data_IF_041909438617
#
_entry.id   IF_041909438617
#
_cell.length_a   1.000
_cell.length_b   1.000
_cell.length_c   1.000
_cell.angle_alpha   90.00
_cell.angle_beta   90.00
_cell.angle_gamma   90.00
#
_symmetry.space_group_name_H-M   'P 1'
#
loop_
_entity.id
_entity.type
_entity.pdbx_description
1 polymer ?
#
# COMPACT_ATOMS: atom_id res chain seq x y z
N UNK A 1 -6.07 4.39 -29.80
CA UNK A 1 -4.35 5.45 -28.59
C UNK A 1 -4.57 4.51 -27.04
N UNK A 2 -3.61 3.79 -27.43
CA UNK A 2 -2.89 3.64 -25.67
C UNK A 2 -1.61 4.09 -25.10
N UNK A 3 -2.25 4.54 -23.72
CA UNK A 3 -0.80 5.41 -22.86
C UNK A 3 -0.73 4.85 -21.95
N UNK A 4 0.64 4.36 -21.40
CA UNK A 4 0.47 4.20 -20.41
C UNK A 4 1.60 4.80 -19.38
N UNK A 5 1.31 4.92 -18.45
CA UNK A 5 1.66 5.62 -16.95
C UNK A 5 2.06 4.55 -15.80
N UNK A 6 3.32 4.57 -15.91
CA UNK A 6 3.73 4.07 -14.59
C UNK A 6 3.86 4.48 -13.00
N UNK A 7 3.86 4.43 -12.56
CA UNK A 7 4.00 4.23 -10.97
C UNK A 7 5.20 5.20 -10.69
N UNK A 8 4.93 6.37 -10.03
CA UNK A 8 6.15 7.65 -10.10
C UNK A 8 6.85 7.29 -8.53
N UNK A 9 6.10 6.74 -7.84
CA UNK A 9 6.36 6.02 -6.17
C UNK A 9 5.52 4.47 -6.15
N UNK A 10 6.07 3.94 -5.70
CA UNK A 10 5.30 2.73 -5.02
C UNK A 10 5.96 2.37 -3.64
N UNK A 11 5.01 1.98 -2.69
CA UNK A 11 5.43 1.04 -1.63
C UNK A 11 4.29 0.02 -1.00
N UNK A 12 4.84 -0.83 -0.25
CA UNK A 12 3.56 -1.26 0.93
C UNK A 12 4.30 -1.05 2.45
N UNK A 13 2.69 -1.56 3.49
CA UNK A 13 2.96 -1.14 4.57
C UNK A 13 2.15 -2.49 5.11
N UNK A 14 2.57 -3.33 5.89
CA UNK A 14 2.00 -4.21 6.73
C UNK A 14 1.54 -3.84 8.40
N UNK A 15 0.47 -4.40 8.74
CA UNK A 15 0.21 -4.63 10.15
C UNK A 15 0.85 -5.81 10.61
N UNK A 16 1.92 -5.42 11.73
CA UNK A 16 2.42 -6.60 12.60
C UNK A 16 1.74 -6.82 13.33
N UNK A 17 0.87 -7.58 13.69
CA UNK A 17 0.00 -7.65 15.07
C UNK A 17 0.97 -8.09 16.02
N UNK A 18 0.99 -7.38 17.19
CA UNK A 18 2.25 -7.84 18.48
C UNK A 18 1.80 -9.71 18.72
N UNK A 19 0.66 -10.35 17.91
CA UNK A 19 0.39 -11.84 18.71
C UNK A 19 1.55 -12.53 18.54
N UNK A 20 2.54 -12.03 16.89
CA UNK A 20 3.75 -12.82 16.29
C UNK A 20 4.26 -12.73 17.10
N UNK A 21 5.14 -12.90 18.56
CA UNK A 21 6.20 -12.81 19.48
C UNK A 21 7.26 -13.63 19.15
N UNK A 22 7.38 -14.24 18.32
CA UNK A 22 8.43 -14.79 17.70
C UNK A 22 9.60 -15.18 16.93
N UNK A 23 9.24 -13.93 15.70
CA UNK A 23 9.61 -13.94 14.57
C UNK A 23 9.88 -12.97 13.73
N UNK A 24 9.22 -11.79 14.21
CA UNK A 24 9.04 -10.48 13.68
C UNK A 24 9.44 -9.63 14.49
N UNK A 25 10.11 -9.03 14.88
CA UNK A 25 9.68 -7.53 16.02
C UNK A 25 8.94 -6.18 15.23
N UNK A 26 8.30 -5.84 16.18
CA UNK A 26 7.02 -4.48 15.70
C UNK A 26 7.76 -3.86 14.34
N UNK A 27 7.08 -4.09 13.14
CA UNK A 27 7.53 -4.02 11.65
C UNK A 27 6.51 -2.60 11.06
N UNK A 28 5.22 -2.28 12.20
CA UNK A 28 4.26 -1.27 11.95
C UNK A 28 4.80 -0.02 11.66
N UNK A 29 5.78 0.51 11.84
CA UNK A 29 6.63 1.80 11.42
C UNK A 29 8.41 1.36 10.53
N UNK A 30 8.75 0.16 9.80
CA UNK A 30 8.98 -0.61 8.96
C UNK A 30 8.65 -0.05 7.71
N UNK A 31 9.37 1.13 6.79
CA UNK A 31 9.74 1.31 5.07
C UNK A 31 9.71 0.23 4.45
N UNK A 32 9.21 -0.09 3.48
CA UNK A 32 9.52 -1.14 1.93
C UNK A 32 10.03 -0.23 0.53
N UNK A 33 10.26 1.06 0.79
CA UNK A 33 9.96 1.95 -0.24
C UNK A 33 10.62 1.48 -1.46
N UNK A 34 11.88 0.98 -1.15
CA UNK A 34 12.96 0.33 -1.86
C UNK A 34 12.69 -1.86 -2.11
N UNK A 35 11.49 -1.94 -1.78
CA UNK A 35 11.46 -3.20 -2.27
C UNK A 35 11.38 -3.58 -4.06
N UNK A 36 11.50 -4.11 -4.76
CA UNK A 36 11.14 -4.22 -6.05
C UNK A 36 9.86 -5.51 -5.78
N UNK A 37 9.58 -5.53 -5.37
CA UNK A 37 8.27 -6.91 -4.84
C UNK A 37 6.90 -6.23 -3.57
N UNK A 38 6.04 -5.41 -4.44
CA UNK A 38 5.19 -5.13 -3.45
C UNK A 38 4.41 -6.07 -2.79
N UNK A 39 4.30 -6.40 -1.49
CA UNK A 39 3.45 -7.62 -1.19
C UNK A 39 2.05 -7.06 -0.70
N UNK A 40 0.98 -7.79 -0.94
CA UNK A 40 0.04 -7.87 -0.82
C UNK A 40 -0.62 -9.11 -0.06
N UNK A 41 -0.73 -9.34 1.24
CA UNK A 41 -1.33 -10.16 1.93
C UNK A 41 -2.78 -10.08 2.98
N UNK A 42 -3.29 -11.17 3.36
CA UNK A 42 -3.94 -11.46 4.67
C UNK A 42 -3.70 -12.16 5.16
N UNK A 43 -3.08 -12.50 6.30
CA UNK A 43 -2.39 -13.54 6.89
C UNK A 43 -3.16 -14.01 8.07
N UNK A 44 -3.85 -15.16 8.99
CA UNK A 44 -4.12 -15.33 9.88
C UNK A 44 -3.14 -15.98 10.93
N UNK A 45 -2.94 -14.49 11.74
CA UNK A 45 -1.93 -15.29 13.03
C UNK A 45 -2.21 -15.77 14.45
N UNK A 46 -3.26 -15.30 14.65
CA UNK A 46 -4.03 -15.88 16.27
C UNK A 46 -4.89 -15.61 16.50
N UNK A 47 -5.56 -16.22 16.72
CA UNK A 47 -6.97 -16.06 17.16
C UNK A 47 -7.77 -15.58 18.54
N UNK A 48 -6.24 -15.73 19.48
CA UNK A 48 -6.29 -14.95 20.86
C UNK A 48 -6.01 -13.12 20.21
N UNK A 49 -5.53 -12.70 19.56
CA UNK A 49 -5.57 -11.11 19.06
C UNK A 49 -6.78 -10.35 19.24
N UNK A 50 -6.71 -9.06 19.22
CA UNK A 50 -7.88 -8.46 19.02
C UNK A 50 -7.82 -7.82 16.99
N UNK A 51 -6.59 -8.29 16.70
CA UNK A 51 -6.40 -8.37 15.36
C UNK A 51 -5.47 -9.28 15.06
N UNK A 52 -6.64 -10.37 14.36
CA UNK A 52 -6.20 -12.06 14.36
C UNK A 52 -6.03 -12.26 12.71
N UNK A 53 -5.35 -10.61 12.27
CA UNK A 53 -4.75 -10.96 11.03
C UNK A 53 -3.79 -10.03 10.52
N UNK A 54 -2.64 -10.40 9.86
CA UNK A 54 -1.70 -9.11 9.56
C UNK A 54 -1.75 -9.09 7.94
N UNK A 55 -2.10 -7.82 7.75
CA UNK A 55 -2.68 -7.26 6.78
C UNK A 55 -1.36 -6.46 5.99
N UNK A 56 -1.43 -6.52 4.79
CA UNK A 56 -0.50 -5.51 4.25
C UNK A 56 -1.64 -4.62 3.44
N UNK A 57 -0.85 -3.22 2.37
CA UNK A 57 -1.77 -2.61 1.71
C UNK A 57 -0.46 -1.61 0.71
N UNK A 58 -0.92 -1.80 -0.83
CA UNK A 58 -0.11 -0.94 -1.18
C UNK A 58 -0.15 0.12 -1.53
N UNK A 59 0.88 0.81 -1.88
CA UNK A 59 0.08 2.32 -1.91
C UNK A 59 1.16 2.50 -3.75
N UNK A 60 0.58 3.16 -4.66
CA UNK A 60 1.46 3.11 -5.52
C UNK A 60 0.45 5.13 -6.09
N UNK A 61 1.81 5.84 -6.47
CA UNK A 61 1.40 7.10 -6.85
C UNK A 61 1.80 7.17 -8.89
N UNK A 62 0.97 7.78 -9.21
CA UNK A 62 1.24 7.99 -10.95
C UNK A 62 1.35 9.55 -11.18
N UNK A 63 2.36 10.07 -12.30
CA UNK A 63 2.67 11.31 -12.85
C UNK A 63 1.46 11.09 -13.80
N UNK A 64 0.13 12.46 -14.01
CA UNK A 64 -0.50 12.48 -15.14
C UNK A 64 -0.63 13.20 -15.21
N UNK A 65 -0.35 14.56 -15.22
CA UNK A 65 0.37 15.85 -15.55
C UNK A 65 0.11 16.01 -17.09
N UNK A 66 0.37 15.01 -17.99
CA UNK A 66 0.60 15.44 -19.50
C UNK A 66 -0.47 15.03 -19.86
N UNK A 67 -1.30 13.90 -19.62
CA UNK A 67 -2.57 13.57 -19.55
C UNK A 67 -3.39 14.62 -19.33
N UNK A 68 -3.64 15.05 -17.82
CA UNK A 68 -4.31 15.86 -17.37
C UNK A 68 -4.52 17.02 -18.68
N UNK A 69 -3.19 17.44 -18.69
CA UNK A 69 -3.36 18.31 -19.71
C UNK A 69 -3.85 18.37 -20.89
N UNK A 70 -3.75 17.29 -22.04
CA UNK A 70 -4.32 16.88 -22.98
C UNK A 70 -5.46 16.51 -23.17
N UNK A 71 -6.42 15.94 -21.74
CA UNK A 71 -7.73 16.21 -21.66
C UNK A 71 -9.03 17.41 -21.49
N UNK A 72 -7.96 18.39 -20.62
CA UNK A 72 -8.47 19.66 -20.28
C UNK A 72 -8.26 20.49 -21.75
N UNK A 73 -7.61 21.10 -22.73
CA UNK A 73 -7.16 21.00 -23.70
C UNK A 73 -7.96 20.27 -25.06
N UNK A 74 -8.85 19.16 -24.56
CA UNK A 74 -9.84 18.55 -25.49
C UNK A 74 -9.33 17.41 -26.40
N UNK A 75 -7.72 17.28 -26.29
CA UNK A 75 -7.00 16.69 -27.20
C UNK A 75 -7.54 15.00 -27.06
N UNK A 76 -8.24 14.78 -26.16
CA UNK A 76 -7.93 13.31 -25.36
C UNK A 76 -9.78 13.45 -24.93
N UNK A 77 -10.46 12.80 -25.50
CA UNK A 77 -12.24 12.71 -24.91
C UNK A 77 -12.54 11.61 -24.76
N UNK A 78 -13.43 11.63 -23.39
CA UNK A 78 -14.07 10.55 -23.05
C UNK A 78 -13.02 9.67 -22.38
N UNK A 79 -11.88 9.32 -21.94
CA UNK A 79 -10.90 8.56 -21.40
C UNK A 79 -11.40 7.43 -20.57
N UNK A 80 -10.81 6.12 -20.48
CA UNK A 80 -10.84 5.27 -19.73
C UNK A 80 -9.53 5.02 -19.23
N UNK A 81 -9.60 4.68 -17.85
CA UNK A 81 -8.61 4.59 -16.96
C UNK A 81 -8.26 3.11 -16.75
N UNK A 82 -7.49 2.27 -16.50
CA UNK A 82 -7.00 1.35 -16.05
C UNK A 82 -6.13 0.45 -15.22
N UNK A 83 -6.33 0.20 -14.29
CA UNK A 83 -4.90 0.00 -13.21
C UNK A 83 -4.67 -1.66 -13.52
N UNK A 84 -3.22 -2.07 -13.99
CA UNK A 84 -2.73 -3.32 -14.83
C UNK A 84 -1.81 -3.16 -13.85
N UNK A 85 -2.13 -4.89 -12.44
CA UNK A 85 -0.79 -5.20 -12.00
C UNK A 85 -0.72 -6.62 -12.56
N UNK A 86 0.58 -7.33 -12.11
CA UNK A 86 1.57 -8.01 -12.25
C UNK A 86 1.61 -8.81 -11.22
N UNK A 87 1.26 -10.65 -11.44
CA UNK A 87 1.80 -10.56 -10.22
C UNK A 87 3.01 -11.76 -10.86
N UNK A 88 3.78 -11.59 -9.55
CA UNK A 88 4.81 -11.88 -9.51
C UNK A 88 5.70 -13.37 -9.10
N UNK A 89 4.97 -13.67 -8.26
CA UNK A 89 4.25 -15.09 -6.95
C UNK A 89 3.13 -14.88 -6.18
N UNK A 90 2.53 -15.90 -6.36
CA UNK A 90 1.19 -16.14 -5.63
C UNK A 90 1.33 -17.58 -5.40
N UNK A 91 0.30 -17.43 -4.43
CA UNK A 91 -0.47 -18.74 -3.49
C UNK A 91 -1.44 -19.78 -4.38
N UNK A 92 -0.90 -20.47 -5.27
CA UNK A 92 -1.74 -21.16 -6.21
C UNK A 92 -2.72 -21.96 -5.82
N UNK A 93 -3.04 -22.15 -4.88
CA UNK A 93 -3.73 -22.88 -4.24
C UNK A 93 -4.88 -22.02 -3.04
N UNK A 94 -5.30 -20.72 -3.61
CA UNK A 94 -6.29 -20.05 -3.21
C UNK A 94 -7.12 -21.21 -3.16
N UNK A 95 -8.58 -21.49 -2.08
CA UNK A 95 -9.28 -22.07 -1.83
C UNK A 95 -10.74 -21.31 -1.73
N UNK A 96 -10.92 -19.82 -2.07
CA UNK A 96 -11.48 -18.54 -1.66
C UNK A 96 -11.51 -17.62 -3.15
N UNK A 97 -11.95 -16.98 -3.53
CA UNK A 97 -12.19 -15.88 -4.40
C UNK A 97 -11.67 -14.75 -3.31
N UNK A 98 -10.61 -13.52 -3.77
CA UNK A 98 -11.01 -12.34 -2.88
C UNK A 98 -10.83 -11.65 -3.50
N UNK A 99 -11.48 -10.41 -3.34
CA UNK A 99 -11.65 -8.99 -3.69
C UNK A 99 -10.49 -8.08 -3.51
N UNK A 100 -9.90 -7.34 -4.52
CA UNK A 100 -9.17 -6.37 -4.16
C UNK A 100 -9.88 -5.17 -4.51
N UNK A 101 -10.12 -4.35 -3.69
CA UNK A 101 -10.28 -2.50 -3.56
C UNK A 101 -9.46 -1.51 -3.78
N UNK A 102 -9.59 -1.17 -4.55
CA UNK A 102 -8.46 0.36 -4.98
C UNK A 102 -9.33 1.09 -4.32
N UNK A 103 -8.30 1.97 -3.68
CA UNK A 103 -9.28 3.66 -3.04
C UNK A 103 -8.26 4.54 -3.21
N UNK A 104 -8.44 6.27 -3.50
CA UNK A 104 -7.95 7.16 -3.49
C UNK A 104 -7.69 7.29 -2.14
N UNK A 105 -6.11 7.62 -2.13
CA UNK A 105 -5.46 8.86 -0.93
C UNK A 105 -5.59 9.84 -0.86
N UNK A 106 -6.14 10.34 0.26
CA UNK A 106 -6.07 12.06 0.59
C UNK A 106 -5.25 12.74 0.93
N UNK A 107 -4.24 11.93 1.69
CA UNK A 107 -2.95 12.55 2.18
C UNK A 107 -1.55 12.09 1.15
N UNK A 108 -0.36 13.32 1.30
CA UNK A 108 0.52 13.18 0.98
C UNK A 108 1.09 11.73 1.39
N UNK A 109 2.33 11.34 1.06
CA UNK A 109 3.33 10.65 1.58
C UNK A 109 4.68 10.12 0.95
N UNK A 110 5.13 9.77 1.54
CA UNK A 110 6.86 9.57 1.22
C UNK A 110 7.22 7.83 1.12
N UNK A 111 7.67 7.56 -0.16
CA UNK A 111 8.15 6.49 -0.62
C UNK A 111 9.19 6.12 0.66
N UNK A 112 10.22 6.39 0.95
CA UNK A 112 11.26 6.06 1.56
C UNK A 112 12.17 5.31 0.73
N UNK A 113 13.42 4.86 1.60
CA UNK A 113 14.23 4.15 1.20
C UNK A 113 14.79 2.46 1.58
N UNK A 114 13.76 2.25 2.72
CA UNK A 114 13.59 0.96 3.76
C UNK A 114 13.21 -0.02 2.42
N UNK A 115 13.85 -1.33 3.51
CA UNK A 115 13.68 -2.74 2.25
C UNK A 115 13.14 -3.38 3.24
N UNK A 116 12.85 -4.93 3.14
CA UNK A 116 12.35 -5.69 4.16
C UNK A 116 13.30 -6.66 4.76
N UNK A 117 15.03 -6.34 4.25
CA UNK A 117 15.96 -6.74 4.34
C UNK A 117 16.71 -6.07 5.76
N UNK A 118 16.50 -4.15 5.67
CA UNK A 118 17.46 -3.95 6.27
C UNK A 118 17.52 -4.33 7.96
N UNK A 119 18.74 -4.11 8.24
CA UNK A 119 18.84 -4.32 9.47
C UNK A 119 20.25 -3.77 10.79
N UNK A 120 19.60 -2.43 11.12
CA UNK A 120 18.59 -2.41 11.70
C UNK A 120 17.49 -1.52 10.65
N UNK A 121 15.96 -1.77 11.08
CA UNK A 121 14.74 -1.76 10.41
C UNK A 121 15.43 -0.24 9.99
N UNK A 122 14.63 0.28 8.92
CA UNK A 122 14.50 1.82 8.34
C UNK A 122 13.03 2.21 8.15
N UNK A 123 12.79 3.50 8.88
CA UNK A 123 11.79 4.20 9.16
C UNK A 123 11.52 5.51 8.46
N UNK A 124 12.20 5.88 7.35
CA UNK A 124 12.31 7.39 6.87
C UNK A 124 11.02 7.62 5.95
N UNK A 125 10.04 6.45 5.34
CA UNK A 125 9.19 6.75 4.82
C UNK A 125 7.69 6.23 4.82
N UNK A 126 7.03 6.07 4.04
CA UNK A 126 5.37 5.18 4.42
C UNK A 126 5.71 4.09 5.48
N UNK A 127 4.65 4.10 6.46
CA UNK A 127 4.09 2.56 6.94
C UNK A 127 3.20 2.36 7.97
N UNK A 128 2.70 1.26 8.63
CA UNK A 128 1.63 1.16 9.04
C UNK A 128 1.34 2.10 9.56
N UNK A 129 2.07 3.00 10.88
CA UNK A 129 1.92 4.25 11.64
C UNK A 129 2.01 5.91 10.80
N UNK A 130 2.70 5.72 10.38
CA UNK A 130 3.49 7.00 9.47
C UNK A 130 3.39 6.91 8.20
N UNK A 131 2.80 8.37 7.73
CA UNK A 131 2.59 8.77 5.90
C UNK A 131 4.06 9.34 5.07
N UNK A 132 4.74 9.68 6.62
CA UNK A 132 6.29 9.93 6.30
C UNK A 132 7.16 9.97 7.71
N UNK A 133 8.36 8.77 7.16
CA UNK A 133 8.98 9.10 8.40
C UNK A 133 8.35 9.16 9.80
N UNK A 134 8.20 10.36 10.51
CA UNK A 134 7.91 10.88 11.53
C UNK A 134 6.49 10.79 11.85
N UNK A 135 5.66 11.39 10.28
CA UNK A 135 4.43 11.75 10.69
C UNK A 135 3.51 10.79 10.51
N UNK A 136 2.21 10.78 12.01
CA UNK A 136 1.67 9.72 11.78
C UNK A 136 0.39 10.13 11.00
N UNK A 137 -0.17 9.04 10.10
CA UNK A 137 -1.71 9.62 8.83
C UNK A 137 -2.59 10.56 10.24
N UNK A 138 -3.07 11.12 9.23
CA UNK A 138 -4.09 11.83 9.70
C UNK A 138 -5.07 11.13 9.59
N UNK A 139 -6.18 10.45 10.83
CA UNK A 139 -7.27 9.76 11.09
C UNK A 139 -8.12 11.27 10.81
N UNK A 140 -9.15 11.16 9.69
CA UNK A 140 -9.84 12.21 10.06
C UNK A 140 -11.11 11.32 10.22
N UNK A 141 -11.42 11.27 11.55
CA UNK A 141 -12.87 10.34 12.12
C UNK A 141 -13.89 11.12 11.97
N UNK A 142 -13.90 12.12 10.66
CA UNK A 142 -14.69 12.21 10.04
C UNK A 142 -15.83 11.07 9.78
N UNK A 143 -16.84 11.09 11.13
CA UNK A 143 -18.73 10.19 11.20
C UNK A 143 -18.28 9.14 10.54
N UNK A 144 -18.10 8.68 12.08
CA UNK A 144 -18.35 7.37 12.33
C UNK A 144 -18.98 6.36 11.79
N UNK A 145 -18.24 5.77 10.64
CA UNK A 145 -18.12 4.59 10.28
C UNK A 145 -17.40 3.75 11.10
N UNK A 146 -17.19 3.12 11.84
CA UNK A 146 -16.59 1.71 12.46
C UNK A 146 -17.57 0.52 11.61
N UNK A 147 -16.84 0.31 10.22
CA UNK A 147 -17.41 -0.98 9.99
C UNK A 147 -17.01 -2.04 10.72
N UNK A 148 -17.72 -2.85 11.48
CA UNK A 148 -18.16 -3.69 12.10
C UNK A 148 -17.81 -5.46 11.43
#
# INVERSE_FOLDING_TARGET
>A
MHYFIFSSKDSYITENSPGHIVLYPDSTDRNYGMDEILELKKEFVNSYSTSPYNVSRIFTQFDYSDISSSIVNGDIKNPKFYLRLYEVEGQSNLDKTYSLESLLLSQDWNEGVGNHFDNPKTTDGISWKFNSGSHEWDFDYGDGQEES
#
